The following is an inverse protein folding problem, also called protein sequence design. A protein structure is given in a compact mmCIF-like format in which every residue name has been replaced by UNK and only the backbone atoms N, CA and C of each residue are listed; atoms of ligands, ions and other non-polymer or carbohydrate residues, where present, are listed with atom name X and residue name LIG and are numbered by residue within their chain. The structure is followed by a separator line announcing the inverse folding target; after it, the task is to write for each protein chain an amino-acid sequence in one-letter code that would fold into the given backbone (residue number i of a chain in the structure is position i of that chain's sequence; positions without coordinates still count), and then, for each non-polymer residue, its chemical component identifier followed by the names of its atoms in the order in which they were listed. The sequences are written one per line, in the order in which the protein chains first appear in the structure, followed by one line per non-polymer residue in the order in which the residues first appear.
data_IF_730572482249
#
_entry.id   IF_730572482249
#
_cell.length_a   1.000
_cell.length_b   1.000
_cell.length_c   1.000
_cell.angle_alpha   90.00
_cell.angle_beta   90.00
_cell.angle_gamma   90.00
#
_symmetry.space_group_name_H-M   'P 1'
#
loop_
_entity.id
_entity.type
_entity.pdbx_description
1 polymer ?
#
# COMPACT_ATOMS: atom_id res chain seq x y z
N UNK A 1 -22.86 -1.04 -1.28
CA UNK A 1 -22.08 0.28 -1.97
C UNK A 1 -20.80 -0.99 -3.11
N UNK A 2 -20.72 -1.22 -3.92
CA UNK A 2 -20.32 -2.17 -4.48
C UNK A 2 -18.67 -2.59 -4.14
N UNK A 3 -18.84 -4.13 -4.78
CA UNK A 3 -17.53 -4.72 -4.00
C UNK A 3 -16.27 -3.97 -5.20
N UNK A 4 -15.01 -3.84 -4.68
CA UNK A 4 -13.83 -3.03 -5.08
C UNK A 4 -12.64 -3.95 -4.41
N UNK A 5 -11.77 -3.41 -5.53
CA UNK A 5 -10.21 -4.14 -4.83
C UNK A 5 -9.13 -2.94 -5.08
N UNK A 6 -8.30 -2.75 -4.23
CA UNK A 6 -7.37 -1.66 -4.18
C UNK A 6 -5.99 -2.40 -3.93
N UNK A 7 -5.09 -2.00 -4.45
CA UNK A 7 -3.60 -2.48 -3.87
C UNK A 7 -3.17 -1.55 -2.99
N UNK A 8 -2.51 -2.34 -2.26
CA UNK A 8 -2.15 -1.93 -0.65
C UNK A 8 -0.37 -2.57 -0.84
N UNK A 9 0.54 -1.47 -0.28
CA UNK A 9 2.11 -1.75 -0.18
C UNK A 9 2.16 -1.10 1.62
N UNK A 10 2.86 -2.30 1.62
CA UNK A 10 3.81 -1.88 3.35
C UNK A 10 5.25 -1.52 3.07
N UNK A 11 5.32 -0.51 3.20
CA UNK A 11 6.65 0.11 2.95
C UNK A 11 7.44 -0.51 3.75
N UNK A 12 9.01 -0.42 2.97
CA UNK A 12 10.26 -0.92 4.09
C UNK A 12 10.40 -0.54 5.55
N UNK A 13 10.08 0.99 5.71
CA UNK A 13 10.11 1.57 7.39
C UNK A 13 8.79 0.59 7.98
N UNK A 14 7.88 0.04 7.40
CA UNK A 14 6.92 -0.76 8.23
C UNK A 14 7.38 -2.29 8.58
N UNK A 15 7.60 -2.70 7.20
CA UNK A 15 8.26 -3.91 7.47
C UNK A 15 9.48 -4.02 8.44
N UNK A 16 10.07 -2.99 8.35
CA UNK A 16 11.19 -3.44 9.10
C UNK A 16 11.22 -3.38 10.97
N UNK A 17 9.83 -2.51 11.27
CA UNK A 17 9.30 -2.45 12.42
C UNK A 17 8.76 -3.78 12.56
N UNK A 18 8.48 -4.82 11.80
CA UNK A 18 7.60 -6.17 11.65
C UNK A 18 6.17 -6.01 12.83
N UNK A 19 5.75 -5.37 11.65
CA UNK A 19 4.09 -5.09 12.30
C UNK A 19 2.94 -5.45 10.98
N UNK A 20 3.52 -6.18 9.85
CA UNK A 20 2.84 -7.05 8.75
C UNK A 20 1.52 -7.53 9.14
N UNK A 21 1.75 -8.40 10.60
CA UNK A 21 0.53 -9.09 10.99
C UNK A 21 -0.47 -7.90 11.62
N UNK A 22 0.12 -6.94 12.65
CA UNK A 22 -0.92 -6.10 12.63
C UNK A 22 -1.66 -5.05 11.64
N UNK A 23 -0.85 -4.70 10.58
CA UNK A 23 -1.33 -4.27 9.95
C UNK A 23 -2.80 -4.88 9.14
N UNK A 24 -1.91 -6.32 8.68
CA UNK A 24 -3.33 -7.05 8.37
C UNK A 24 -4.19 -7.20 8.72
N UNK A 25 -4.25 -7.57 10.32
CA UNK A 25 -5.64 -7.59 11.52
C UNK A 25 -6.26 -6.25 11.01
N UNK A 26 -5.90 -4.96 10.78
CA UNK A 26 -6.73 -3.95 10.64
C UNK A 26 -7.53 -4.08 9.35
N UNK A 27 -6.89 -4.35 7.90
CA UNK A 27 -7.74 -5.17 6.83
C UNK A 27 -9.14 -5.80 7.48
N UNK A 28 -8.70 -6.91 7.96
CA UNK A 28 -9.48 -7.97 7.77
C UNK A 28 -10.42 -7.44 8.96
N UNK A 29 -10.31 -6.43 10.03
CA UNK A 29 -11.47 -6.26 11.22
C UNK A 29 -12.13 -5.32 10.34
N UNK A 30 -12.19 -4.53 9.22
CA UNK A 30 -12.43 -3.60 8.45
C UNK A 30 -13.21 -4.56 7.68
N UNK A 31 -13.29 -5.51 7.23
CA UNK A 31 -13.93 -6.12 6.12
C UNK A 31 -13.12 -6.32 5.01
N UNK A 32 -12.11 -6.07 4.58
CA UNK A 32 -11.25 -6.36 3.78
C UNK A 32 -10.45 -7.19 3.81
N UNK A 33 -10.56 -8.29 2.60
CA UNK A 33 -10.04 -9.40 2.21
C UNK A 33 -8.95 -9.18 1.56
N UNK A 34 -7.81 -9.89 1.99
CA UNK A 34 -6.49 -10.55 1.01
C UNK A 34 -7.00 -11.36 0.25
N UNK A 35 -6.62 -10.74 -1.03
CA UNK A 35 -7.03 -11.61 -2.48
C UNK A 35 -5.80 -12.10 -3.08
N UNK A 36 -4.75 -11.64 -2.61
CA UNK A 36 -3.26 -11.60 -3.12
C UNK A 36 -1.89 -11.19 -2.49
N UNK A 37 -1.29 -11.59 -1.76
CA UNK A 37 -0.25 -11.17 -0.87
C UNK A 37 1.24 -11.25 -1.49
N UNK A 38 2.40 -11.19 -2.01
CA UNK A 38 3.60 -11.43 -2.00
C UNK A 38 4.29 -10.27 -1.13
N UNK A 39 5.73 -11.09 -0.70
CA UNK A 39 6.80 -9.91 -0.27
C UNK A 39 7.63 -10.06 -1.35
N UNK A 40 8.47 -8.77 -1.79
CA UNK A 40 9.05 -8.82 -3.23
C UNK A 40 10.35 -7.48 -2.69
N UNK A 41 11.56 -7.31 -2.65
CA UNK A 41 12.57 -6.78 -2.75
C UNK A 41 12.45 -5.86 -4.35
N UNK A 42 11.94 -4.67 -4.11
CA UNK A 42 11.58 -3.99 -5.52
C UNK A 42 13.15 -3.57 -6.24
N UNK A 43 13.38 -3.76 -7.35
CA UNK A 43 14.48 -3.17 -8.14
C UNK A 43 14.50 -1.79 -8.27
N UNK A 44 15.37 -1.24 -9.10
CA UNK A 44 15.13 0.66 -9.11
C UNK A 44 14.44 0.69 -10.43
N UNK A 45 14.17 -0.33 -11.23
CA UNK A 45 13.61 -0.36 -12.44
C UNK A 45 11.86 -0.55 -12.12
N UNK A 46 11.84 -1.54 -11.84
CA UNK A 46 10.40 -1.72 -11.14
C UNK A 46 9.67 -0.56 -10.10
N UNK A 47 10.32 0.40 -9.15
CA UNK A 47 10.01 1.23 -8.67
C UNK A 47 9.98 2.67 -8.74
N UNK A 48 10.82 2.75 -10.52
CA UNK A 48 10.56 3.72 -11.07
C UNK A 48 9.53 3.57 -11.93
N UNK A 49 8.90 2.38 -12.80
CA UNK A 49 7.95 2.05 -13.38
C UNK A 49 6.49 1.91 -12.67
N UNK A 50 6.64 1.40 -11.16
CA UNK A 50 5.65 1.79 -10.64
C UNK A 50 5.05 2.98 -10.46
N UNK A 51 5.91 4.30 -9.71
CA UNK A 51 5.75 5.60 -9.62
C UNK A 51 5.66 6.45 -10.75
N UNK A 52 5.94 5.86 -11.93
CA UNK A 52 6.34 6.91 -13.02
C UNK A 52 5.72 7.85 -13.78
N UNK A 53 3.94 7.88 -12.93
CA UNK A 53 3.33 9.18 -12.90
C UNK A 53 3.73 10.07 -12.26
N UNK A 54 4.82 10.00 -10.81
CA UNK A 54 5.37 10.89 -10.14
C UNK A 54 7.00 11.08 -10.84
N UNK A 55 7.22 10.62 -12.00
CA UNK A 55 8.34 11.02 -12.46
C UNK A 55 9.25 11.97 -12.97
N UNK A 56 8.44 13.16 -12.78
CA UNK A 56 8.99 14.73 -13.00
C UNK A 56 8.66 15.61 -11.75
N UNK A 57 7.88 14.78 -10.51
CA UNK A 57 8.42 15.76 -8.70
C UNK A 57 10.01 15.34 -9.04
N UNK A 58 9.94 16.51 -7.79
CA UNK A 58 11.90 17.04 -6.92
C UNK A 58 11.32 15.74 -6.17
N UNK A 59 10.11 14.78 -5.73
CA UNK A 59 10.39 13.51 -4.49
C UNK A 59 10.89 12.44 -5.25
N UNK A 60 10.64 12.09 -6.70
CA UNK A 60 10.75 10.93 -7.17
C UNK A 60 12.24 10.38 -7.02
N UNK A 61 13.08 10.94 -7.04
CA UNK A 61 14.21 10.01 -7.08
C UNK A 61 14.06 9.28 -5.14
N UNK A 62 14.11 10.06 -4.30
CA UNK A 62 14.05 9.87 -2.78
C UNK A 62 13.40 8.83 -2.41
N UNK A 63 11.49 9.15 -3.73
CA UNK A 63 10.83 8.16 -3.00
C UNK A 63 11.19 6.36 -3.84
N UNK A 64 11.85 6.27 -5.36
CA UNK A 64 12.18 5.28 -5.63
C UNK A 64 13.33 4.08 -4.23
N UNK A 65 14.47 5.54 -3.86
CA UNK A 65 15.20 5.39 -3.09
C UNK A 65 14.97 4.50 -1.98
N UNK A 66 13.84 5.07 -1.08
CA UNK A 66 12.97 5.00 -0.05
C UNK A 66 12.44 2.94 -0.62
N UNK A 67 11.67 3.14 -1.59
CA UNK A 67 11.11 1.70 -1.88
C UNK A 67 11.63 0.65 -1.96
N UNK A 68 13.11 0.89 -2.49
CA UNK A 68 13.92 -0.32 -2.59
C UNK A 68 15.13 -0.28 -1.63
N UNK A 69 14.79 0.12 -0.32
CA UNK A 69 15.74 0.19 0.62
C UNK A 69 15.48 -0.83 1.45
N UNK A 70 14.61 -1.46 1.09
CA UNK A 70 14.64 -2.91 1.76
C UNK A 70 13.13 -3.69 1.28
N UNK A 71 12.55 -5.14 1.81
CA UNK A 71 11.52 -5.52 1.04
C UNK A 71 9.95 -4.87 1.41
N UNK A 72 9.13 -4.84 0.42
CA UNK A 72 7.92 -4.74 0.79
C UNK A 72 6.76 -5.86 1.12
N UNK A 73 5.71 -5.45 1.25
CA UNK A 73 4.92 -6.70 1.61
C UNK A 73 3.74 -6.00 0.45
N UNK A 74 3.40 -6.65 -0.54
CA UNK A 74 1.92 -5.95 -1.49
C UNK A 74 1.39 -6.95 -1.74
N UNK A 75 -0.16 -6.68 -1.07
CA UNK A 75 -1.35 -6.94 -0.98
C UNK A 75 -2.57 -6.53 -2.07
N UNK A 76 -2.98 -7.11 -2.81
CA UNK A 76 -4.55 -6.65 -3.19
C UNK A 76 -5.70 -7.47 -2.47
N UNK A 77 -6.44 -5.69 -1.92
CA UNK A 77 -7.63 -6.01 -0.90
C UNK A 77 -9.14 -5.92 -1.66
N UNK A 78 -9.35 -6.72 -0.89
CA UNK A 78 -11.12 -6.59 -1.92
C UNK A 78 -12.70 -6.50 -0.72
N UNK A 79 -13.39 -5.78 -1.04
CA UNK A 79 -14.63 -5.65 0.05
C UNK A 79 -15.12 -4.14 -0.55
N UNK A 80 -16.26 -4.02 0.33
CA UNK A 80 -17.16 -3.37 -0.33
C UNK A 80 -16.64 -1.87 -0.28
N UNK A 81 -16.39 -1.08 -1.04
CA UNK A 81 -15.48 0.40 -0.85
C UNK A 81 -14.27 0.26 -0.84
N UNK A 82 -13.78 -1.02 -1.44
CA UNK A 82 -12.28 -0.93 -0.64
C UNK A 82 -11.34 0.41 -1.09
N UNK A 83 -11.20 0.71 -1.74
CA UNK A 83 -10.35 1.86 -2.21
C UNK A 83 -10.34 2.86 -1.20
N UNK A 84 -11.74 3.48 -0.40
CA UNK A 84 -11.99 4.66 0.35
C UNK A 84 -12.01 4.09 1.59
N UNK A 85 -12.33 2.51 1.64
CA UNK A 85 -12.37 1.40 3.16
C UNK A 85 -10.78 2.28 3.97
N UNK A 86 -9.60 1.46 2.79
CA UNK A 86 -8.30 1.60 3.11
C UNK A 86 -7.52 2.92 3.42
N UNK A 87 -7.60 4.12 2.75
CA UNK A 87 -7.46 4.95 2.90
C UNK A 87 -7.74 5.18 4.17
N UNK A 88 -8.90 5.41 4.27
CA UNK A 88 -9.08 5.47 6.19
C UNK A 88 -8.62 5.12 6.73
N UNK A 89 -7.90 3.87 6.73
CA UNK A 89 -8.03 2.94 7.43
C UNK A 89 -6.08 3.10 7.51
N UNK A 90 -5.41 3.86 6.92
CA UNK A 90 -4.26 4.47 6.88
C UNK A 90 -4.37 5.65 7.47
N UNK A 91 -4.76 6.72 7.02
CA UNK A 91 -5.19 7.91 7.82
C UNK A 91 -4.05 9.02 6.86
N UNK A 92 -3.70 9.84 7.31
CA UNK A 92 -3.22 11.07 6.58
C UNK A 92 -2.04 11.28 6.02
N UNK A 93 -1.50 11.01 5.14
CA UNK A 93 -0.39 10.86 4.27
C UNK A 93 0.74 11.74 5.60
N UNK A 94 0.81 12.90 5.89
CA UNK A 94 1.39 13.22 7.11
C UNK A 94 1.13 12.46 8.81
N UNK A 95 1.70 11.70 9.34
CA UNK A 95 1.09 10.72 10.38
C UNK A 95 1.12 11.90 11.46
N UNK A 96 1.77 13.23 12.03
CA UNK A 96 1.76 14.15 12.57
C UNK A 96 0.02 14.52 12.46
N UNK A 97 -0.44 14.24 11.26
CA UNK A 97 -1.71 15.13 11.11
C UNK A 97 -2.91 13.73 10.74
N UNK A 98 -2.51 12.11 11.11
CA UNK A 98 -3.54 11.15 11.27
C UNK A 98 -4.00 10.95 12.23
N UNK A 99 -5.02 10.87 11.85
CA UNK A 99 -5.98 10.35 13.46
C UNK A 99 -5.77 9.00 14.41
N UNK A 100 -5.88 9.41 15.64
CA UNK A 100 -5.42 8.26 16.32
C UNK A 100 -6.30 6.70 15.24
N UNK A 101 -5.44 5.50 15.75
CA UNK A 101 -5.97 3.98 15.18
C UNK A 101 -5.74 4.26 14.24
N UNK A 102 -5.38 5.33 13.27
CA UNK A 102 -5.00 4.95 11.68
C UNK A 102 -3.28 3.95 11.97
N UNK A 103 -3.02 3.49 10.64
CA UNK A 103 -1.94 3.10 10.07
C UNK A 103 -0.56 3.75 10.91
N UNK A 104 -0.78 5.07 10.06
CA UNK A 104 0.17 5.71 9.61
C UNK A 104 0.22 6.89 10.94
N UNK A 105 -0.31 7.21 12.01
CA UNK A 105 -0.75 7.39 13.14
C UNK A 105 0.33 6.12 14.06
N UNK A 106 0.08 5.03 13.65
CA UNK A 106 0.78 4.03 14.96
C UNK A 106 1.54 3.85 14.36
N UNK A 107 2.45 3.53 13.07
CA UNK A 107 3.62 3.04 12.59
C UNK A 107 4.46 4.04 11.86
N UNK A 108 3.93 4.97 11.33
CA UNK A 108 4.52 5.94 10.45
C UNK A 108 5.04 7.24 11.19
N UNK A 109 6.79 7.18 10.72
CA UNK A 109 7.32 8.23 11.71
C UNK A 109 7.67 9.14 10.97
N UNK A 110 7.08 9.39 9.47
CA UNK A 110 7.42 10.86 9.10
C UNK A 110 6.60 10.61 7.27
N UNK A 111 6.27 12.07 6.53
CA UNK A 111 5.86 11.75 5.36
C UNK A 111 6.09 10.64 4.44
N UNK A 112 7.67 10.76 4.88
CA UNK A 112 8.61 10.25 3.64
C UNK A 112 8.84 8.53 4.21
N UNK A 113 8.55 8.50 5.23
CA UNK A 113 8.97 6.86 5.91
C UNK A 113 7.39 6.22 6.41
N UNK A 114 6.32 7.05 5.72
CA UNK A 114 5.16 6.90 6.02
C UNK A 114 4.24 5.46 6.23
N UNK A 115 4.79 4.26 6.12
CA UNK A 115 4.42 3.08 6.30
C UNK A 115 3.97 2.15 5.12
N UNK A 116 2.57 2.91 4.70
CA UNK A 116 1.78 2.00 3.48
C UNK A 116 1.52 2.87 2.12
N UNK A 117 1.21 1.80 1.37
CA UNK A 117 1.01 2.55 -0.07
C UNK A 117 -0.75 2.02 -0.20
N UNK A 118 -1.59 3.12 -0.70
CA UNK A 118 -2.94 2.44 -1.20
C UNK A 118 -3.19 3.14 -2.00
N UNK A 119 -4.15 2.61 -3.13
CA UNK A 119 -4.56 3.08 -4.71
C UNK A 119 -5.57 4.59 -4.27
N UNK A 120 -5.26 5.12 -5.20
CA UNK A 120 -6.60 6.47 -4.69
C UNK A 120 -7.92 6.21 -5.76
N UNK A 121 -7.83 5.23 -6.46
CA UNK A 121 -9.08 5.40 -7.36
C UNK A 121 -9.40 3.95 -7.28
N UNK A 122 -10.48 3.52 -8.43
CA UNK A 122 -10.52 2.15 -8.70
C UNK A 122 -9.63 2.07 -10.41
N UNK A 123 -9.53 2.65 -11.29
CA UNK A 123 -8.60 2.75 -12.62
C UNK A 123 -7.29 2.45 -12.20
N UNK A 124 -7.17 3.10 -11.21
CA UNK A 124 -5.46 3.58 -10.73
C UNK A 124 -5.01 2.07 -9.46
N UNK A 125 -6.24 1.13 -9.18
CA UNK A 125 -6.37 0.23 -7.91
C UNK A 125 -5.95 -0.55 -9.45
N UNK A 126 -6.78 -1.24 -10.29
CA UNK A 126 -6.91 -2.18 -11.68
C UNK A 126 -5.45 -1.96 -12.25
N UNK A 127 -4.85 -1.08 -12.52
CA UNK A 127 -3.50 -0.46 -12.86
C UNK A 127 -2.30 -1.30 -12.06
N UNK A 128 -2.17 -1.08 -10.60
CA UNK A 128 -1.67 -1.10 -9.64
C UNK A 128 -1.37 -2.59 -9.46
N UNK A 129 -2.67 -3.12 -8.79
CA UNK A 129 -2.52 -4.93 -8.97
C UNK A 129 -2.24 -5.36 -10.00
N UNK A 130 -2.59 -5.06 -11.79
CA UNK A 130 -1.68 -5.49 -12.69
C UNK A 130 -0.51 -6.13 -12.59
N UNK A 131 0.27 -4.58 -12.29
CA UNK A 131 1.24 -4.19 -12.18
C UNK A 131 2.66 -5.12 -11.21
N UNK A 132 1.41 -5.97 -9.98
CA UNK A 132 2.36 -7.00 -9.13
C UNK A 132 1.80 -8.41 -9.23
N UNK A 133 0.79 -8.35 -9.57
CA UNK A 133 0.24 -10.12 -9.86
C UNK A 133 -0.25 -10.34 -10.89
N UNK A 134 -0.07 -11.37 -11.70
CA UNK A 134 -0.95 -11.79 -12.47
C UNK A 134 -2.67 -12.13 -12.31
N UNK A 135 -3.52 -12.25 -13.22
CA UNK A 135 -4.85 -12.56 -12.38
C UNK A 135 -5.11 -13.60 -12.42
N UNK A 136 -4.35 -14.95 -12.63
CA UNK A 136 -4.26 -16.17 -11.70
C UNK A 136 -3.94 -15.92 -10.31
N UNK A 137 -3.48 -15.54 -10.02
CA UNK A 137 -2.68 -14.53 -8.60
C UNK A 137 -3.76 -14.29 -7.58
N UNK A 138 -4.76 -13.46 -8.24
CA UNK A 138 -5.85 -13.12 -7.26
C UNK A 138 -7.02 -13.87 -7.23
N UNK A 139 -7.37 -14.12 -5.95
CA UNK A 139 -8.47 -15.07 -5.55
C UNK A 139 -9.59 -14.31 -4.84
N UNK A 140 -10.46 -14.73 -5.57
CA UNK A 140 -11.87 -13.97 -4.90
C UNK A 140 -12.54 -15.22 -4.20
N UNK A 141 -12.94 -14.92 -3.08
CA UNK A 141 -13.39 -15.36 -2.05
C UNK A 141 -14.12 -14.39 -1.08
#
# INVERSE_FOLDING_TARGET
MAIERTLSIIKPDAVAKNVIGQIYARFEAAGLKVVAAKMAHLSQGEAEAFYAVHKARPFFKDLVSFMISGPVMIQALEGEGAVLKNRDLMGATDPKKADAGTIRADFADSIDANAVHGSDAVETAKEEIAFFFAGMNVYAR
#
